data_IF_610035642480
#
_entry.id   IF_610035642480
#
_cell.length_a   1.000
_cell.length_b   1.000
_cell.length_c   1.000
_cell.angle_alpha   90.00
_cell.angle_beta   90.00
_cell.angle_gamma   90.00
#
_symmetry.space_group_name_H-M   'P 1'
#
loop_
_entity.id
_entity.type
_entity.pdbx_description
1 polymer ?
#
# COMPACT_ATOMS: atom_id res chain seq x y z
N UNK A 1 36.43 -25.62 6.01
CA UNK A 1 36.14 -24.55 6.34
C UNK A 1 35.11 -24.16 5.70
N UNK A 2 33.83 -24.22 6.18
CA UNK A 2 32.27 -23.77 5.22
C UNK A 2 32.14 -22.30 5.00
N UNK A 3 32.32 -21.36 3.94
CA UNK A 3 31.77 -20.33 3.51
C UNK A 3 30.45 -20.71 3.25
N UNK A 4 29.65 -20.38 4.85
CA UNK A 4 28.50 -20.22 4.94
C UNK A 4 27.88 -18.73 4.27
N UNK A 5 28.44 -18.61 3.08
CA UNK A 5 27.72 -17.48 2.17
C UNK A 5 25.92 -17.27 2.97
N UNK A 6 26.00 -15.90 3.67
CA UNK A 6 24.95 -15.48 3.71
C UNK A 6 24.34 -15.06 2.24
N UNK A 7 23.23 -15.98 1.81
CA UNK A 7 22.61 -15.88 0.60
C UNK A 7 22.12 -14.32 0.52
N UNK A 8 22.57 -13.93 -0.50
CA UNK A 8 21.97 -12.16 -0.56
C UNK A 8 20.88 -12.24 -1.53
N UNK A 9 19.76 -11.06 -0.51
CA UNK A 9 18.30 -10.46 -0.96
C UNK A 9 18.29 -9.07 -2.04
N UNK A 10 17.15 -9.51 -2.59
CA UNK A 10 17.03 -8.31 -3.36
C UNK A 10 15.45 -7.90 -2.59
N UNK A 11 15.40 -6.57 -2.94
CA UNK A 11 13.91 -5.81 -2.84
C UNK A 11 13.61 -5.27 -3.98
N UNK A 12 12.56 -5.45 -4.56
CA UNK A 12 12.19 -4.48 -5.82
C UNK A 12 10.95 -3.84 -5.41
N UNK A 13 10.91 -2.88 -5.70
CA UNK A 13 9.71 -2.03 -5.17
C UNK A 13 8.26 -2.02 -6.09
N UNK A 14 7.09 -2.13 -5.91
CA UNK A 14 5.89 -1.98 -6.24
C UNK A 14 5.48 -0.99 -6.99
N UNK A 15 5.94 -0.03 -6.82
CA UNK A 15 5.57 1.41 -7.39
C UNK A 15 6.28 1.61 -8.71
N UNK A 16 7.62 1.45 -8.74
CA UNK A 16 8.14 1.77 -9.79
C UNK A 16 9.15 0.79 -10.44
N UNK A 17 8.97 -0.36 -9.75
CA UNK A 17 9.89 -1.81 -9.88
C UNK A 17 11.05 -1.78 -10.21
N UNK A 18 11.72 -0.91 -9.38
CA UNK A 18 12.71 -0.19 -8.39
C UNK A 18 13.57 -1.65 -8.22
N UNK A 19 14.78 -1.83 -7.95
CA UNK A 19 15.48 -2.99 -7.71
C UNK A 19 16.31 -2.55 -6.57
N UNK A 20 16.47 -3.17 -5.59
CA UNK A 20 17.67 -3.02 -4.55
C UNK A 20 18.29 -4.27 -3.95
N UNK A 21 19.68 -4.20 -3.72
CA UNK A 21 20.72 -5.50 -3.53
C UNK A 21 22.13 -5.19 -4.27
N UNK A 22 22.80 -6.59 -4.14
CA UNK A 22 22.49 -7.00 -3.01
C UNK A 22 22.71 -6.88 -1.39
N UNK A 23 21.54 -7.49 -0.49
CA UNK A 23 21.88 -6.94 0.72
C UNK A 23 21.94 -8.02 1.82
N UNK A 24 22.22 -8.02 2.69
CA UNK A 24 21.78 -9.26 3.70
C UNK A 24 20.65 -9.51 4.39
N UNK A 25 20.07 -10.42 4.61
CA UNK A 25 18.74 -10.30 4.95
C UNK A 25 18.67 -9.14 6.37
N UNK A 26 19.46 -9.37 7.05
CA UNK A 26 19.46 -8.06 8.47
C UNK A 26 19.37 -6.71 7.62
N UNK A 27 19.77 -6.42 6.72
CA UNK A 27 19.82 -5.06 6.50
C UNK A 27 18.23 -5.09 5.45
N UNK A 28 17.45 -5.81 4.96
CA UNK A 28 16.38 -6.56 4.90
C UNK A 28 15.22 -5.95 5.27
N UNK A 29 15.35 -6.96 6.59
CA UNK A 29 14.65 -6.83 8.15
C UNK A 29 14.90 -4.97 8.55
N UNK A 30 15.72 -4.84 8.74
CA UNK A 30 16.23 -3.28 9.18
C UNK A 30 15.22 -2.61 7.90
N UNK A 31 15.23 -2.78 7.00
CA UNK A 31 14.11 -1.60 5.97
C UNK A 31 12.89 -2.01 5.99
N UNK A 32 12.35 -3.66 6.73
CA UNK A 32 10.91 -3.73 6.81
C UNK A 32 10.46 -2.92 8.09
N UNK A 33 11.31 -2.84 8.88
CA UNK A 33 11.42 -2.06 9.80
C UNK A 33 11.24 -0.53 10.42
N UNK A 34 12.24 0.31 9.35
CA UNK A 34 11.96 1.27 9.41
C UNK A 34 10.88 1.41 8.09
N UNK A 35 10.10 1.71 8.04
CA UNK A 35 8.80 1.52 6.77
C UNK A 35 9.02 1.33 5.28
N UNK A 36 10.65 0.99 4.74
CA UNK A 36 10.99 0.98 3.62
C UNK A 36 10.17 -0.41 2.66
N UNK A 37 10.18 -1.13 3.43
CA UNK A 37 9.53 -2.38 2.41
C UNK A 37 7.95 -2.51 2.82
N UNK A 38 6.92 -2.02 1.46
CA UNK A 38 5.67 -2.40 1.52
C UNK A 38 5.16 -3.35 1.43
N UNK A 39 4.12 -4.00 1.63
CA UNK A 39 3.08 -5.07 1.57
C UNK A 39 3.33 -5.73 0.44
N UNK A 40 3.11 -5.08 -0.72
CA UNK A 40 3.00 -4.86 -1.99
C UNK A 40 4.60 -5.54 -2.76
N UNK A 41 5.68 -4.97 -1.79
CA UNK A 41 7.03 -5.30 -2.73
C UNK A 41 7.36 -6.48 -2.68
N UNK A 42 8.38 -6.87 -3.56
CA UNK A 42 8.57 -8.36 -3.78
C UNK A 42 9.93 -8.36 -3.31
N UNK A 43 10.50 -9.52 -2.69
CA UNK A 43 11.94 -10.29 -2.34
C UNK A 43 12.49 -10.86 -3.05
N UNK A 44 13.76 -11.31 -3.37
CA UNK A 44 14.22 -12.46 -4.00
C UNK A 44 15.42 -12.95 -3.83
N UNK A 45 16.39 -14.09 -3.98
CA UNK A 45 17.70 -14.21 -3.39
C UNK A 45 18.61 -14.73 -5.07
N UNK A 46 17.58 -14.95 -6.27
CA UNK A 46 18.27 -15.38 -7.81
C UNK A 46 17.92 -13.81 -8.26
N UNK A 47 17.10 -13.19 -8.07
CA UNK A 47 16.20 -12.22 -9.02
C UNK A 47 15.64 -12.54 -9.97
N UNK A 48 15.07 -14.04 -9.88
CA UNK A 48 14.26 -14.90 -11.19
C UNK A 48 12.98 -14.98 -10.22
N UNK A 49 13.04 -15.62 -9.22
CA UNK A 49 11.87 -15.95 -7.93
C UNK A 49 11.91 -14.68 -7.13
N UNK A 50 10.41 -14.09 -7.32
CA UNK A 50 10.11 -13.20 -6.58
C UNK A 50 8.89 -13.19 -5.27
N UNK A 51 8.84 -13.10 -4.08
CA UNK A 51 7.95 -13.06 -3.38
C UNK A 51 7.41 -12.47 -3.11
N UNK A 52 6.18 -11.82 -2.12
CA UNK A 52 5.44 -10.94 -2.13
C UNK A 52 6.51 -10.55 -0.05
N UNK A 53 7.03 -9.70 0.09
CA UNK A 53 7.51 -9.34 1.47
C UNK A 53 6.82 -10.11 2.53
N UNK A 54 5.72 -9.75 3.08
CA UNK A 54 4.76 -10.67 3.60
C UNK A 54 4.57 -12.45 3.59
N UNK A 55 5.61 -12.29 2.45
CA UNK A 55 5.11 -14.18 2.38
C UNK A 55 6.66 -14.50 2.92
N UNK A 56 7.69 -13.68 3.49
CA UNK A 56 8.55 -14.12 4.40
C UNK A 56 8.56 -13.91 5.34
N UNK A 57 8.20 -15.21 6.30
CA UNK A 57 7.74 -15.41 7.81
C UNK A 57 8.73 -14.34 8.62
N UNK A 58 10.59 -14.34 8.01
CA UNK A 58 11.30 -13.96 8.93
C UNK A 58 11.67 -12.66 9.08
N UNK A 59 10.34 -11.56 8.12
CA UNK A 59 10.11 -10.55 8.29
C UNK A 59 9.25 -10.01 8.66
N UNK A 60 8.42 -10.93 9.95
CA UNK A 60 7.43 -10.61 10.59
C UNK A 60 6.29 -9.16 10.41
N UNK A 61 6.16 -9.76 9.11
CA UNK A 61 4.72 -8.51 8.62
C UNK A 61 3.32 -9.04 8.86
N UNK A 62 3.29 -8.96 9.91
CA UNK A 62 2.04 -9.42 10.44
C UNK A 62 0.74 -8.84 10.70
N UNK A 63 0.95 -7.08 10.50
CA UNK A 63 0.05 -6.49 11.22
C UNK A 63 -0.58 -5.06 10.49
N UNK A 64 -1.71 -5.73 10.08
CA UNK A 64 -2.77 -4.68 9.07
C UNK A 64 -2.90 -3.60 10.51
N UNK A 65 -2.89 -2.44 9.97
CA UNK A 65 -3.40 -1.01 10.23
C UNK A 65 -4.49 -0.32 9.81
N UNK A 66 -5.75 -0.11 10.72
CA UNK A 66 -7.11 0.07 10.27
C UNK A 66 -7.10 1.66 9.68
N UNK A 67 -6.91 2.17 8.70
CA UNK A 67 -6.77 3.86 8.39
C UNK A 67 -7.62 4.09 8.12
N UNK A 68 -8.96 4.04 7.55
CA UNK A 68 -10.16 3.99 7.48
C UNK A 68 -11.26 2.73 8.00
N UNK A 69 -12.62 2.89 8.41
CA UNK A 69 -13.40 1.90 8.57
C UNK A 69 -13.87 0.95 7.44
N UNK A 70 -12.88 1.37 6.36
CA UNK A 70 -13.25 0.75 5.32
C UNK A 70 -11.98 0.24 4.59
N UNK A 71 -10.75 0.81 4.79
CA UNK A 71 -9.10 0.99 4.41
C UNK A 71 -8.24 0.38 5.52
N UNK A 72 -7.62 -0.57 5.25
CA UNK A 72 -6.07 -1.78 5.98
C UNK A 72 -5.26 -1.32 5.10
N UNK A 73 -3.95 -0.85 5.44
CA UNK A 73 -2.65 -0.75 5.39
C UNK A 73 -2.06 -2.14 6.09
N UNK A 74 -1.09 -3.11 5.28
CA UNK A 74 -0.26 -3.66 5.71
C UNK A 74 -0.30 -5.34 4.68
N UNK A 75 -0.22 -6.45 5.02
CA UNK A 75 0.55 -6.57 6.52
C UNK A 75 1.64 -5.70 6.52
N UNK A 76 1.92 -5.67 7.80
CA UNK A 76 3.92 -4.74 8.18
C UNK A 76 4.72 -5.16 9.25
N UNK A 77 5.43 -4.28 9.44
CA UNK A 77 6.17 -4.94 10.57
C UNK A 77 6.23 -4.04 11.90
N UNK A 78 6.01 -4.13 13.06
CA UNK A 78 6.13 -3.76 14.26
C UNK A 78 6.95 -2.13 14.29
N UNK A 79 8.16 -2.39 13.78
CA UNK A 79 8.95 -1.48 13.68
C UNK A 79 7.94 -0.40 12.66
N UNK A 80 7.76 -0.55 11.71
CA UNK A 80 6.95 0.33 10.59
C UNK A 80 5.64 0.73 11.01
N UNK A 81 5.29 0.00 12.00
CA UNK A 81 4.26 1.19 12.72
C UNK A 81 4.27 2.01 13.46
N UNK A 82 6.09 1.59 14.33
CA UNK A 82 6.77 2.77 15.05
C UNK A 82 6.82 4.05 14.08
N UNK A 83 6.91 3.69 13.41
CA UNK A 83 7.73 4.82 12.05
C UNK A 83 6.57 5.63 11.57
N UNK A 84 5.33 4.89 11.48
CA UNK A 84 4.18 6.04 10.83
C UNK A 84 3.45 6.58 12.12
N UNK A 85 3.73 5.71 13.22
CA UNK A 85 3.25 6.99 14.47
C UNK A 85 4.53 8.17 14.90
N UNK A 86 5.65 7.78 14.22
CA UNK A 86 6.45 8.58 14.90
C UNK A 86 6.55 9.81 13.61
N UNK A 87 6.10 9.32 13.08
CA UNK A 87 5.59 10.10 11.53
C UNK A 87 4.51 10.62 11.60
N UNK A 88 3.68 10.85 12.01
CA UNK A 88 2.05 10.79 12.71
C UNK A 88 0.88 10.59 11.09
N UNK A 89 1.19 9.62 10.54
CA UNK A 89 0.64 8.95 9.12
C UNK A 89 -0.36 8.40 10.33
N UNK A 90 -0.11 7.59 11.50
CA UNK A 90 -1.21 7.26 11.79
C UNK A 90 -1.65 7.43 13.06
N UNK A 91 -2.73 7.51 14.30
CA UNK A 91 -2.88 8.25 15.65
C UNK A 91 -3.18 6.91 16.69
N UNK A 92 -2.86 7.52 17.47
CA UNK A 92 -3.04 6.67 19.03
C UNK A 92 -4.33 5.71 18.78
N UNK A 93 -5.24 6.43 18.62
CA UNK A 93 -6.55 6.01 18.59
C UNK A 93 -7.16 4.82 16.92
N UNK A 94 -6.24 4.45 16.38
CA UNK A 94 -6.28 3.86 15.15
C UNK A 94 -6.21 2.81 15.87
N UNK A 95 -6.96 1.06 14.69
CA UNK A 95 -6.88 0.24 15.41
C UNK A 95 -6.12 -0.47 14.49
N UNK A 96 -5.15 -2.15 14.94
CA UNK A 96 -4.21 -3.19 14.69
C UNK A 96 -4.99 -3.99 14.79
N UNK A 97 -4.56 -4.78 13.35
CA UNK A 97 -5.21 -6.08 13.49
C UNK A 97 -3.85 -7.15 12.89
N UNK A 98 -4.21 -8.29 14.06
CA UNK A 98 -2.52 -9.28 13.63
C UNK A 98 -3.44 -10.31 12.59
N UNK A 99 -2.47 -10.35 11.54
CA UNK A 99 -3.08 -11.12 10.32
C UNK A 99 -3.10 -12.31 10.69
N UNK A 100 -2.66 -13.06 11.64
CA UNK A 100 -1.97 -14.32 11.90
C UNK A 100 -3.13 -14.79 12.73
N UNK A 101 -3.85 -14.25 13.95
CA UNK A 101 -4.77 -14.30 14.80
C UNK A 101 -6.23 -13.29 14.88
N UNK A 102 -6.34 -12.93 14.01
CA UNK A 102 -7.23 -11.98 13.72
C UNK A 102 -7.64 -10.69 14.68
N UNK A 103 -6.45 -10.87 15.85
CA UNK A 103 -6.64 -9.94 17.19
C UNK A 103 -6.98 -8.65 16.57
N UNK A 104 -8.01 -7.74 16.76
CA UNK A 104 -8.12 -6.17 16.85
C UNK A 104 -8.09 -5.65 17.77
N UNK A 105 -6.52 -4.59 17.96
CA UNK A 105 -6.93 -3.77 19.44
C UNK A 105 -6.19 -2.38 19.17
N UNK A 106 -6.55 -1.43 20.19
CA UNK A 106 -6.02 0.29 19.56
C UNK A 106 -4.85 0.36 19.90
N UNK A 107 -4.33 1.27 19.04
CA UNK A 107 -2.56 1.60 19.59
C UNK A 107 -2.44 1.75 20.82
N UNK A 108 -3.67 2.67 21.04
CA UNK A 108 -2.82 2.80 22.81
C UNK A 108 -2.76 2.44 23.66
N UNK A 109 -3.73 0.92 23.25
CA UNK A 109 -3.63 0.06 24.24
C UNK A 109 -2.00 -0.71 24.19
N UNK A 110 -1.37 -1.04 23.20
CA UNK A 110 -0.23 -1.40 23.22
C UNK A 110 1.42 -0.56 23.60
N UNK A 111 1.51 -0.74 24.80
CA UNK A 111 2.46 0.68 25.26
C UNK A 111 3.48 0.55 24.51
N UNK A 112 3.77 -1.00 24.02
CA UNK A 112 5.60 -1.52 23.44
C UNK A 112 5.39 -0.49 22.32
N UNK A 113 4.38 -0.48 21.26
CA UNK A 113 4.74 0.52 19.98
C UNK A 113 5.37 1.88 20.32
N UNK A 114 5.10 2.38 21.32
CA UNK A 114 5.68 3.72 21.67
C UNK A 114 7.25 3.90 22.46
N UNK A 115 7.60 2.30 22.76
CA UNK A 115 9.13 2.28 22.54
C UNK A 115 9.53 2.44 21.38
N UNK A 116 10.64 3.88 21.29
CA UNK A 116 11.17 3.79 20.50
C UNK A 116 12.76 3.25 20.44
N UNK A 117 12.98 2.22 19.60
CA UNK A 117 13.93 1.06 19.68
C UNK A 117 15.05 2.65 18.73
N UNK A 118 15.74 3.57 19.55
CA UNK A 118 16.80 4.27 18.70
C UNK A 118 17.75 3.62 18.43
N UNK A 119 18.18 2.29 17.81
CA UNK A 119 19.12 2.04 17.61
C UNK A 119 19.47 1.96 15.71
N UNK A 120 18.37 2.84 14.79
CA UNK A 120 18.55 2.34 13.40
C UNK A 120 19.33 3.30 13.03
N UNK A 121 19.77 4.22 13.62
CA UNK A 121 21.08 5.22 12.97
C UNK A 121 22.24 5.67 13.40
N UNK A 122 22.89 3.84 13.21
CA UNK A 122 24.97 4.71 12.92
C UNK A 122 24.77 2.85 12.68
N UNK A 123 25.00 3.02 10.88
CA UNK A 123 26.13 1.87 10.50
C UNK A 123 26.79 2.76 9.43
N UNK A 124 28.22 3.27 9.59
CA UNK A 124 29.50 3.43 9.36
C UNK A 124 28.90 3.78 7.49
N UNK A 125 30.18 4.83 7.01
CA UNK A 125 30.16 5.04 6.00
C UNK A 125 31.22 3.97 5.38
N UNK A 126 30.68 3.13 4.28
CA UNK A 126 31.27 2.16 3.18
C UNK A 126 30.79 1.21 3.03
N UNK A 127 29.40 1.40 1.89
CA UNK A 127 29.09 1.06 1.16
C UNK A 127 28.04 1.30 0.33
N UNK A 128 28.10 2.45 -0.48
CA UNK A 128 26.89 2.96 -1.07
C UNK A 128 25.74 2.28 -1.78
N UNK A 129 25.19 0.80 -1.41
CA UNK A 129 23.68 0.78 -1.78
C UNK A 129 22.74 1.23 -1.13
N UNK A 130 21.94 2.31 -2.34
CA UNK A 130 21.02 3.61 -2.04
C UNK A 130 19.76 3.16 -1.35
N UNK A 131 19.56 3.51 -0.39
CA UNK A 131 18.81 2.94 1.12
C UNK A 131 16.61 3.43 0.04
N UNK A 132 16.14 2.28 -0.14
CA UNK A 132 14.92 2.67 -0.75
C UNK A 132 14.13 3.90 0.42
N UNK A 133 13.23 4.91 -0.27
CA UNK A 133 12.68 5.82 0.39
C UNK A 133 11.77 4.96 1.07
N UNK A 134 10.97 5.59 2.69
CA UNK A 134 10.10 5.23 3.20
C UNK A 134 8.69 5.06 2.58
N UNK A 135 7.92 4.67 2.70
CA UNK A 135 6.36 4.30 1.86
C UNK A 135 5.40 4.43 3.08
N UNK A 136 5.47 6.11 2.92
CA UNK A 136 4.16 6.40 3.90
C UNK A 136 2.64 6.17 3.97
N UNK A 137 1.54 5.85 4.72
CA UNK A 137 0.27 5.65 4.54
C UNK A 137 -0.11 6.61 3.81
N UNK A 138 0.13 7.95 4.12
CA UNK A 138 -0.56 9.32 3.48
C UNK A 138 0.09 9.53 2.65
N UNK A 139 0.90 9.41 2.17
CA UNK A 139 1.16 9.19 0.16
C UNK A 139 0.44 8.28 -0.35
N UNK A 140 0.31 7.20 0.11
CA UNK A 140 -0.70 6.28 -0.83
C UNK A 140 -2.28 6.55 -0.52
N UNK A 141 -2.55 7.00 0.51
CA UNK A 141 -3.83 7.62 0.29
C UNK A 141 -4.32 8.65 -0.14
N UNK A 142 -2.62 10.14 -0.48
CA UNK A 142 -3.70 11.08 -1.50
C UNK A 142 -3.41 10.20 -2.78
N UNK A 143 -2.69 9.70 -3.04
CA UNK A 143 -2.87 8.76 -4.56
C UNK A 143 -3.65 8.49 -5.09
N UNK A 144 -4.88 7.96 -4.22
CA UNK A 144 -5.69 6.95 -4.14
C UNK A 144 -7.31 7.87 -4.30
N UNK A 145 -6.92 8.87 -3.44
CA UNK A 145 -7.96 10.00 -3.44
C UNK A 145 -8.18 10.98 -4.87
N UNK A 146 -6.59 11.21 -5.21
CA UNK A 146 -6.65 11.90 -6.75
C UNK A 146 -7.17 10.79 -7.68
N UNK A 147 -7.04 9.39 -7.74
CA UNK A 147 -7.68 8.82 -8.87
C UNK A 147 -8.92 8.46 -8.55
N UNK A 148 -9.28 8.31 -7.56
CA UNK A 148 -10.99 8.39 -7.31
C UNK A 148 -11.54 9.58 -7.45
N UNK A 149 -11.16 10.82 -6.92
CA UNK A 149 -11.59 12.08 -8.01
C UNK A 149 -11.81 11.74 -9.12
N UNK A 150 -10.81 11.44 -9.95
CA UNK A 150 -10.73 11.77 -11.48
C UNK A 150 -11.74 9.93 -11.93
N UNK A 151 -11.52 8.80 -11.42
CA UNK A 151 -12.62 8.11 -11.82
C UNK A 151 -14.24 8.79 -11.51
N UNK A 152 -14.69 9.39 -10.62
CA UNK A 152 -15.83 10.57 -10.00
C UNK A 152 -16.24 11.06 -11.42
N UNK A 153 -15.20 12.12 -11.62
CA UNK A 153 -15.24 12.89 -12.86
C UNK A 153 -15.66 12.14 -14.26
N UNK A 154 -15.15 11.12 -14.44
CA UNK A 154 -15.02 10.48 -15.84
C UNK A 154 -16.94 9.52 -15.34
N UNK A 155 -17.22 9.56 -14.95
CA UNK A 155 -18.51 8.44 -14.28
C UNK A 155 -19.54 9.93 -14.26
N UNK A 156 -19.78 11.11 -13.76
CA UNK A 156 -20.32 12.34 -13.97
C UNK A 156 -20.17 12.67 -15.20
N UNK A 157 -19.66 12.93 -16.24
CA UNK A 157 -19.47 12.67 -17.83
C UNK A 157 -20.07 11.75 -18.51
N UNK A 158 -19.65 10.49 -18.18
CA UNK A 158 -20.13 9.62 -19.01
C UNK A 158 -21.87 9.66 -18.56
N UNK A 159 -22.38 9.61 -17.52
CA UNK A 159 -23.66 10.12 -17.30
C UNK A 159 -24.69 11.35 -17.87
N UNK A 160 -23.95 12.32 -18.05
CA UNK A 160 -24.40 13.31 -18.99
C UNK A 160 -24.67 12.87 -20.38
N UNK A 161 -23.58 12.66 -20.60
CA UNK A 161 -23.61 11.93 -22.04
C UNK A 161 -24.81 11.11 -22.53
N UNK A 162 -25.02 10.11 -21.72
CA UNK A 162 -25.76 9.03 -21.49
C UNK A 162 -27.52 9.60 -21.54
N UNK A 163 -27.67 10.69 -20.49
CA UNK A 163 -28.65 11.42 -20.41
C UNK A 163 -29.52 12.20 -21.58
N UNK A 164 -28.63 12.84 -22.14
CA UNK A 164 -28.75 13.69 -23.36
C UNK A 164 -28.68 12.84 -24.77
N UNK A 165 -28.45 11.55 -24.89
CA UNK A 165 -28.61 10.41 -26.06
C UNK A 165 -30.17 10.04 -25.29
N UNK A 166 -30.17 9.99 -24.27
CA UNK A 166 -32.06 9.24 -23.64
C UNK A 166 -32.82 10.09 -24.31
N UNK A 167 -32.19 11.53 -23.91
CA UNK A 167 -33.37 12.94 -24.34
C UNK A 167 -33.80 12.48 -26.05
N UNK A 168 -32.85 12.82 -26.61
CA UNK A 168 -32.86 12.97 -28.05
C UNK A 168 -33.49 11.72 -28.96
N UNK A 169 -33.41 10.58 -28.08
CA UNK A 169 -34.04 9.30 -28.35
C UNK A 169 -35.63 9.28 -28.33
N UNK A 170 -36.10 9.87 -26.97
CA UNK A 170 -37.32 10.26 -26.65
C UNK A 170 -38.26 10.81 -27.47
N UNK A 171 -37.21 12.30 -27.66
CA UNK A 171 -37.74 13.29 -28.82
C UNK A 171 -37.81 12.68 -30.02
N UNK A 172 -37.33 11.83 -30.70
CA UNK A 172 -37.02 10.93 -31.90
C UNK A 172 -38.46 9.85 -31.98
N UNK A 173 -38.73 9.39 -30.52
CA UNK A 173 -39.84 8.45 -30.49
C UNK A 173 -41.07 9.35 -30.93
N UNK A 174 -41.03 10.23 -29.75
CA UNK A 174 -42.21 10.90 -29.52
C UNK A 174 -42.68 12.10 -30.82
N UNK A 175 -41.55 11.86 -31.82
CA UNK A 175 -41.74 12.38 -33.31
C UNK A 175 -42.51 11.21 -33.92
N UNK A 176 -42.09 10.23 -34.13
CA UNK A 176 -42.57 9.08 -34.48
C UNK A 176 -43.96 8.47 -34.24
N UNK A 177 -44.56 8.54 -32.99
CA UNK A 177 -45.54 8.59 -32.61
C UNK A 177 -46.80 9.30 -33.22
N UNK A 178 -46.27 10.81 -33.08
CA UNK A 178 -47.24 11.68 -33.90
C UNK A 178 -47.53 11.80 -35.21
N UNK A 179 -46.14 11.10 -36.15
CA UNK A 179 -46.23 10.67 -37.40
C UNK A 179 -47.24 9.52 -37.75
N UNK A 180 -47.40 8.63 -37.05
CA UNK A 180 -48.23 7.45 -37.06
C UNK A 180 -49.83 7.32 -36.46
N UNK A 181 -50.14 8.52 -36.05
CA UNK A 181 -51.42 8.89 -35.59
C UNK A 181 -52.86 8.54 -36.40
N UNK A 182 -53.83 7.98 -36.78
CA UNK A 182 -54.66 7.66 -38.03
C UNK A 182 -55.56 8.64 -38.42
N UNK A 183 -54.72 9.01 -39.42
CA UNK A 183 -56.22 9.88 -40.31
C UNK A 183 -57.33 9.28 -40.01
N UNK A 184 -57.95 10.09 -39.97
CA UNK A 184 -59.59 9.98 -39.67
C UNK A 184 -60.15 10.34 -41.30
#
# INVERSE_FOLDING_TARGET
MEEVFSQPWFLRKHQDGSVFGPISFDQLSGWASAAQVAPHDLVSTDQQTWLKAPMLAQLAMDWLVEVTSEHYYGPTTVGAIQEFIRLGDIKADAFLINSCDGTRRQIGEMPALFKTNATASKTSAGDAAVEPAAAGISIRLQERIRDLEQTLREERRALAEAEQSYEKLEEKYNALLQRGGPTA
#
